data_IF_195440697057
#
_entry.id   IF_195440697057
#
_cell.length_a   1.000
_cell.length_b   1.000
_cell.length_c   1.000
_cell.angle_alpha   90.00
_cell.angle_beta   90.00
_cell.angle_gamma   90.00
#
_symmetry.space_group_name_H-M   'P 1'
#
loop_
_entity.id
_entity.type
_entity.pdbx_description
1 polymer ?
#
# COMPACT_ATOMS: atom_id res chain seq x y z
N UNK A 1 4.90 -7.01 15.87
CA UNK A 1 4.79 -7.12 17.55
C UNK A 1 5.02 -8.57 17.40
N UNK A 2 3.72 -9.47 16.45
CA UNK A 2 3.71 -10.46 16.22
C UNK A 2 4.16 -11.46 15.62
N UNK A 3 5.44 -10.65 14.62
CA UNK A 3 6.32 -11.68 13.76
C UNK A 3 7.51 -11.61 14.91
N UNK A 4 8.39 -10.87 15.83
CA UNK A 4 9.23 -10.58 16.30
C UNK A 4 8.42 -11.64 17.63
N UNK A 5 7.66 -11.78 18.14
CA UNK A 5 7.08 -12.60 18.92
C UNK A 5 7.07 -14.50 18.63
N UNK A 6 7.18 -14.43 17.80
CA UNK A 6 6.79 -16.09 17.28
C UNK A 6 8.31 -16.53 16.78
N UNK A 7 8.51 -15.86 16.12
CA UNK A 7 10.47 -15.78 16.12
C UNK A 7 11.29 -15.99 17.53
N UNK A 8 10.84 -15.15 18.47
CA UNK A 8 11.76 -15.55 19.98
C UNK A 8 10.83 -17.03 20.50
N UNK A 9 9.43 -17.25 20.37
CA UNK A 9 8.67 -18.49 20.99
C UNK A 9 9.09 -19.60 19.91
N UNK A 10 10.17 -19.72 18.66
CA UNK A 10 10.23 -20.41 18.20
C UNK A 10 11.69 -21.11 18.43
N UNK A 11 12.10 -20.24 19.21
CA UNK A 11 13.82 -20.12 19.43
C UNK A 11 13.87 -20.60 20.96
N UNK A 12 12.45 -20.88 21.49
CA UNK A 12 12.16 -21.49 23.13
C UNK A 12 12.56 -20.36 23.91
N UNK A 13 12.63 -19.23 24.02
CA UNK A 13 12.17 -18.00 24.72
C UNK A 13 11.02 -17.87 25.04
N UNK A 14 10.32 -17.33 26.21
CA UNK A 14 9.37 -16.21 26.76
C UNK A 14 9.05 -15.46 26.24
N UNK A 15 7.97 -14.78 25.45
CA UNK A 15 8.24 -13.52 25.33
C UNK A 15 7.02 -12.75 26.22
N UNK A 16 7.01 -11.57 26.80
CA UNK A 16 5.93 -10.66 26.96
C UNK A 16 5.95 -9.48 26.47
N UNK A 17 5.11 -9.67 25.35
CA UNK A 17 4.74 -8.10 25.08
C UNK A 17 4.59 -6.88 25.76
N UNK A 18 5.10 -5.50 25.44
CA UNK A 18 4.53 -4.17 26.24
C UNK A 18 4.53 -3.46 25.36
N UNK A 19 3.92 -3.70 24.29
CA UNK A 19 3.23 -2.56 23.15
C UNK A 19 2.63 -4.13 22.06
N UNK A 20 1.20 -3.76 21.53
CA UNK A 20 0.58 -4.11 20.58
C UNK A 20 1.06 -3.29 19.11
N UNK A 21 0.54 -4.20 18.01
CA UNK A 21 0.25 -3.65 16.73
C UNK A 21 -0.36 -2.22 16.45
N UNK A 22 -0.05 -1.35 15.78
CA UNK A 22 -0.76 0.23 15.64
C UNK A 22 -0.61 1.33 16.94
N UNK A 23 0.16 0.49 18.31
CA UNK A 23 0.88 1.32 19.18
C UNK A 23 1.80 2.71 18.72
N UNK A 24 1.06 3.64 19.25
CA UNK A 24 2.35 4.67 18.94
C UNK A 24 3.11 4.77 20.52
N UNK A 25 4.34 4.73 19.65
CA UNK A 25 5.61 4.48 20.55
C UNK A 25 6.64 5.32 20.38
N UNK A 26 7.24 5.60 21.81
CA UNK A 26 8.23 7.30 21.62
C UNK A 26 9.95 6.51 21.74
N UNK A 27 10.94 6.89 21.59
CA UNK A 27 12.17 6.32 20.92
C UNK A 27 12.61 6.38 22.88
N UNK A 28 12.79 5.25 23.01
CA UNK A 28 13.71 4.44 24.42
C UNK A 28 12.26 3.97 25.11
N UNK A 29 11.33 3.31 24.66
CA UNK A 29 10.30 2.58 25.32
C UNK A 29 10.80 1.17 24.92
N UNK A 30 10.29 0.54 25.86
CA UNK A 30 10.14 -1.00 25.69
C UNK A 30 9.11 -1.58 25.48
N UNK A 31 9.12 -2.05 24.36
CA UNK A 31 8.08 -2.53 23.16
C UNK A 31 7.58 -4.17 23.55
N UNK A 32 9.12 -4.84 24.73
CA UNK A 32 8.62 -6.23 24.71
C UNK A 32 10.05 -6.47 25.50
N UNK A 33 9.37 -8.11 26.25
CA UNK A 33 10.05 -8.54 27.13
C UNK A 33 10.69 -9.96 26.57
N UNK A 34 11.83 -10.19 27.07
CA UNK A 34 11.97 -11.84 26.43
C UNK A 34 12.90 -12.59 27.47
N UNK A 35 12.73 -13.95 27.24
CA UNK A 35 13.00 -14.34 28.58
C UNK A 35 13.83 -16.21 28.37
N UNK A 36 14.98 -16.53 28.42
CA UNK A 36 14.80 -17.74 28.02
C UNK A 36 16.61 -18.02 27.51
N UNK A 37 16.70 -18.97 26.71
CA UNK A 37 17.63 -19.74 26.60
C UNK A 37 18.61 -18.71 25.17
N UNK A 38 19.78 -18.44 25.94
CA UNK A 38 20.46 -17.22 25.45
C UNK A 38 20.78 -17.41 23.92
N UNK A 39 21.59 -19.03 23.82
CA UNK A 39 22.29 -19.15 22.39
C UNK A 39 20.63 -19.09 21.17
N UNK A 40 19.34 -19.51 21.45
CA UNK A 40 17.94 -19.35 21.24
C UNK A 40 17.91 -17.49 20.55
N UNK A 41 17.71 -16.86 21.84
CA UNK A 41 17.99 -15.61 21.62
C UNK A 41 18.61 -14.56 20.57
N UNK A 42 20.14 -14.67 20.48
CA UNK A 42 20.88 -14.60 19.89
C UNK A 42 20.72 -14.98 18.57
N UNK A 43 20.87 -15.94 17.79
CA UNK A 43 20.37 -16.62 17.24
C UNK A 43 19.29 -15.94 16.19
N UNK A 44 17.97 -16.03 16.81
CA UNK A 44 16.89 -15.37 16.05
C UNK A 44 16.96 -13.74 16.07
N UNK A 45 17.44 -13.04 17.47
CA UNK A 45 17.66 -11.24 17.54
C UNK A 45 18.12 -10.69 16.14
N UNK A 46 18.74 -10.83 14.93
CA UNK A 46 18.95 -10.15 13.91
C UNK A 46 17.76 -10.04 12.93
N UNK A 47 16.88 -11.12 13.20
CA UNK A 47 15.17 -11.24 12.34
C UNK A 47 14.78 -10.34 12.95
N UNK A 48 14.55 -10.74 14.25
CA UNK A 48 13.41 -10.19 14.93
C UNK A 48 13.45 -8.30 14.72
N UNK A 49 14.33 -8.30 14.71
CA UNK A 49 15.02 -6.35 14.78
C UNK A 49 14.69 -6.07 13.33
N UNK A 50 14.58 -6.83 12.15
CA UNK A 50 14.40 -6.63 11.27
C UNK A 50 13.54 -6.43 10.82
N UNK A 51 12.31 -7.78 11.36
CA UNK A 51 10.80 -7.23 11.11
C UNK A 51 10.48 -6.10 12.17
N UNK A 52 10.84 -5.65 13.06
CA UNK A 52 10.21 -4.71 14.15
C UNK A 52 11.02 -3.33 13.32
N UNK A 53 11.79 -3.24 12.70
CA UNK A 53 13.01 -2.57 12.17
C UNK A 53 11.97 -1.83 11.11
N UNK A 54 11.73 -2.59 10.05
CA UNK A 54 11.53 -2.66 8.77
C UNK A 54 9.72 -2.29 8.77
N UNK A 55 8.59 -2.99 9.22
CA UNK A 55 7.56 -2.84 9.41
C UNK A 55 7.19 -1.81 10.71
N UNK A 56 8.02 -1.09 11.41
CA UNK A 56 7.54 -0.33 12.18
C UNK A 56 7.94 1.33 11.29
N UNK A 57 8.65 1.25 10.42
CA UNK A 57 8.79 1.95 9.56
C UNK A 57 7.78 2.21 8.71
N UNK A 58 7.53 1.37 7.65
CA UNK A 58 6.44 1.67 6.66
C UNK A 58 5.05 1.62 7.27
N UNK A 59 4.71 1.17 8.93
CA UNK A 59 3.35 1.52 9.48
C UNK A 59 3.33 3.15 9.92
N UNK A 60 4.90 3.23 9.91
CA UNK A 60 5.00 4.90 10.41
C UNK A 60 4.35 5.61 9.54
N UNK A 61 5.43 5.70 8.75
CA UNK A 61 5.14 6.26 6.94
C UNK A 61 3.81 6.10 6.40
N UNK A 62 2.93 5.31 6.64
CA UNK A 62 1.24 5.12 6.18
C UNK A 62 0.73 6.11 7.31
N UNK A 63 1.06 6.01 8.45
CA UNK A 63 0.14 6.68 9.59
C UNK A 63 0.47 8.26 9.36
N UNK A 64 1.83 8.86 8.63
CA UNK A 64 2.09 10.09 8.73
C UNK A 64 0.68 10.52 7.06
N UNK A 65 1.15 9.47 6.08
CA UNK A 65 0.47 9.77 4.60
C UNK A 65 -1.21 9.97 5.23
N UNK A 66 -1.94 9.04 5.96
CA UNK A 66 -2.73 9.13 6.23
C UNK A 66 -3.30 10.12 6.68
N UNK A 67 -2.79 10.53 7.75
CA UNK A 67 -3.09 12.50 8.08
C UNK A 67 -2.59 12.79 7.44
N UNK A 68 -1.99 13.42 6.89
CA UNK A 68 -1.98 14.06 5.23
C UNK A 68 -3.48 13.77 4.84
N UNK A 69 -3.38 12.93 4.45
CA UNK A 69 -4.76 12.41 3.32
C UNK A 69 -6.16 13.62 3.47
N UNK A 70 -6.00 14.08 4.49
CA UNK A 70 -7.22 14.49 4.80
C UNK A 70 -8.67 13.66 5.31
N UNK A 71 -8.51 12.53 5.54
CA UNK A 71 -10.01 11.64 5.13
C UNK A 71 -9.63 11.21 3.95
N UNK A 72 -9.29 11.06 2.73
CA UNK A 72 -9.04 10.02 1.47
C UNK A 72 -8.49 8.84 1.68
N UNK A 73 -8.77 7.82 1.90
CA UNK A 73 -7.93 6.08 2.41
C UNK A 73 -6.91 6.59 1.25
N UNK A 74 -5.92 5.92 1.86
CA UNK A 74 -4.34 5.83 1.40
C UNK A 74 -4.59 3.96 1.41
N UNK A 75 -3.62 3.39 0.23
CA UNK A 75 -3.05 2.81 -0.14
C UNK A 75 -1.44 3.00 -0.64
N UNK A 76 -0.91 2.09 -1.28
CA UNK A 76 0.83 1.74 -2.18
C UNK A 76 0.55 1.12 -3.24
N UNK A 77 0.70 1.70 -4.24
CA UNK A 77 1.02 0.94 -5.75
C UNK A 77 2.11 0.06 -6.19
N UNK A 78 3.23 0.19 -4.53
CA UNK A 78 4.85 0.09 -4.84
C UNK A 78 4.85 -1.12 -5.21
N UNK A 79 6.02 -1.83 -5.46
CA UNK A 79 6.83 -2.88 -5.34
C UNK A 79 7.27 -2.82 -3.54
N UNK A 80 6.38 -4.12 -3.35
CA UNK A 80 7.06 -4.53 -1.90
C UNK A 80 8.28 -5.75 -2.15
N UNK A 81 9.29 -5.38 -1.24
CA UNK A 81 10.43 -6.13 -0.67
C UNK A 81 10.44 -7.65 -1.51
N UNK A 82 10.98 -8.30 -2.45
CA UNK A 82 11.02 -9.80 -2.38
C UNK A 82 10.95 -10.76 -1.37
N UNK A 83 9.65 -11.43 -1.33
CA UNK A 83 10.12 -12.44 -0.27
C UNK A 83 9.65 -12.00 1.13
N UNK A 84 9.15 -10.49 1.38
CA UNK A 84 8.75 -9.72 2.69
C UNK A 84 7.32 -8.80 2.19
N UNK A 85 7.11 -9.26 0.87
CA UNK A 85 5.74 -8.10 1.01
C UNK A 85 4.42 -8.11 1.69
N UNK A 86 4.34 -9.56 2.16
CA UNK A 86 2.94 -9.53 2.95
C UNK A 86 3.30 -8.90 3.93
N UNK A 87 4.20 -8.95 4.84
CA UNK A 87 5.28 -8.03 6.31
C UNK A 87 4.87 -6.71 6.30
N UNK A 88 5.30 -6.31 4.56
CA UNK A 88 5.01 -4.99 4.26
C UNK A 88 3.91 -4.10 4.27
N UNK A 89 3.25 -5.12 3.95
CA UNK A 89 1.53 -4.70 3.50
C UNK A 89 0.46 -4.88 4.32
N UNK A 90 1.05 -6.09 5.55
CA UNK A 90 0.71 -5.60 7.51
C UNK A 90 1.28 -4.33 8.18
N UNK A 91 2.12 -4.01 7.52
CA UNK A 91 2.38 -2.67 8.25
C UNK A 91 1.99 -1.58 7.59
N UNK A 92 1.45 -1.47 6.40
CA UNK A 92 0.65 -0.32 5.65
C UNK A 92 -0.85 -0.34 6.60
N UNK A 93 -1.26 -1.92 6.63
CA UNK A 93 -2.57 -1.74 7.20
C UNK A 93 -2.70 -1.62 8.86
N UNK A 94 -1.59 -1.51 9.51
CA UNK A 94 -1.22 -1.45 10.35
C UNK A 94 -0.81 0.10 10.78
N UNK A 95 -0.06 0.99 10.02
CA UNK A 95 -0.15 2.18 9.66
C UNK A 95 -1.80 2.79 9.44
N UNK A 96 -3.01 1.89 9.51
CA UNK A 96 -3.96 2.91 9.25
C UNK A 96 -4.27 3.14 7.50
N UNK A 97 -3.70 2.48 6.56
CA UNK A 97 -3.32 2.20 5.08
C UNK A 97 -3.98 0.98 4.31
N UNK A 98 -5.16 1.50 3.30
CA UNK A 98 -5.84 0.52 3.06
C UNK A 98 -4.78 -0.71 2.01
N UNK A 99 -4.70 -1.92 3.13
CA UNK A 99 -3.97 -3.16 2.06
C UNK A 99 -4.47 -3.82 0.73
N UNK A 100 -4.05 -2.87 -0.27
CA UNK A 100 -3.81 -3.74 -2.06
C UNK A 100 -2.94 -5.44 -1.33
N UNK A 101 -4.25 -6.25 -2.08
CA UNK A 101 -3.03 -7.72 -2.71
C UNK A 101 -2.17 -7.26 -3.81
N UNK A 102 -0.66 -7.60 -3.43
CA UNK A 102 0.36 -7.68 -3.74
C UNK A 102 0.45 -8.61 -5.40
N UNK A 103 -0.47 -9.59 -5.55
CA UNK A 103 -0.09 -10.48 -6.12
C UNK A 103 -1.15 -9.60 -7.91
N UNK A 104 -0.17 -10.28 -9.05
CA UNK A 104 -0.79 -9.92 -10.02
C UNK A 104 -2.00 -10.19 -10.83
N UNK A 105 -2.71 -11.64 -10.19
CA UNK A 105 -3.82 -12.12 -10.62
C UNK A 105 -5.00 -11.62 -9.32
N UNK A 106 -4.58 -10.70 -8.55
CA UNK A 106 -5.95 -10.30 -7.81
C UNK A 106 -6.15 -8.90 -8.53
N UNK A 107 -6.43 -8.11 -9.51
CA UNK A 107 -6.82 -7.48 -10.42
C UNK A 107 -6.31 -7.44 -11.66
N UNK A 108 -6.91 -6.87 -13.15
CA UNK A 108 -5.98 -6.84 -13.87
C UNK A 108 -6.12 -5.37 -14.04
N UNK A 109 -5.03 -4.80 -14.22
CA UNK A 109 -4.42 -3.98 -14.46
C UNK A 109 -3.88 -3.04 -15.68
N UNK A 110 -4.38 -1.72 -16.64
CA UNK A 110 -3.85 -1.80 -18.01
C UNK A 110 -3.64 -0.41 -17.51
N UNK A 111 -2.15 -0.57 -17.79
CA UNK A 111 -0.79 0.81 -17.74
C UNK A 111 -0.85 1.20 -19.46
N UNK A 112 -0.58 2.41 -19.26
CA UNK A 112 -0.30 3.37 -20.85
C UNK A 112 0.71 2.44 -21.20
N UNK A 113 1.52 0.86 -20.55
CA UNK A 113 2.82 0.27 -21.15
C UNK A 113 1.90 -0.40 -21.97
N UNK A 114 0.73 -1.50 -21.62
CA UNK A 114 0.17 -1.73 -22.19
C UNK A 114 -0.67 -1.09 -23.25
N UNK A 115 -1.20 0.02 -23.11
CA UNK A 115 -2.06 0.53 -24.10
C UNK A 115 -0.99 0.39 -25.57
N UNK A 116 0.35 0.86 -25.50
CA UNK A 116 1.17 1.38 -26.32
C UNK A 116 1.51 -0.55 -26.71
N UNK A 117 1.90 -1.42 -26.33
CA UNK A 117 2.11 -2.55 -26.51
C UNK A 117 0.78 -3.41 -27.21
N UNK A 118 -0.51 -2.78 -27.13
CA UNK A 118 -1.27 -3.20 -27.99
C UNK A 118 -1.89 -2.31 -29.16
N UNK A 119 -0.99 -1.14 -29.01
CA UNK A 119 -1.27 0.19 -30.29
C UNK A 119 -2.14 0.73 -30.20
N UNK A 120 -3.01 0.55 -29.01
CA UNK A 120 -3.91 2.00 -28.46
C UNK A 120 -4.20 1.12 -26.99
N UNK A 121 -4.76 2.40 -26.38
CA UNK A 121 -5.78 1.90 -25.40
C UNK A 121 -6.93 1.10 -25.57
N UNK A 122 -7.99 1.70 -26.60
CA UNK A 122 -8.91 1.02 -27.41
C UNK A 122 -8.85 -0.81 -27.21
N UNK A 123 -7.61 -0.77 -28.41
CA UNK A 123 -7.04 -2.18 -28.32
C UNK A 123 -6.95 -3.02 -26.68
N UNK A 124 -6.38 -2.23 -26.18
CA UNK A 124 -5.83 -2.90 -24.34
C UNK A 124 -7.63 -3.27 -24.34
N UNK A 125 -8.43 -2.59 -24.18
CA UNK A 125 -9.66 -2.12 -23.46
C UNK A 125 -10.10 -3.72 -23.56
N UNK A 126 -10.35 -3.70 -25.08
CA UNK A 126 -11.17 -4.84 -25.80
C UNK A 126 -10.60 -6.27 -25.25
N UNK A 127 -9.71 -6.15 -25.15
CA UNK A 127 -9.12 -7.10 -24.36
C UNK A 127 -9.55 -8.36 -23.03
N UNK A 128 -10.31 -7.20 -22.36
CA UNK A 128 -11.32 -7.22 -21.03
C UNK A 128 -12.23 -8.34 -21.53
N UNK A 129 -12.81 -8.48 -22.24
CA UNK A 129 -13.88 -9.36 -22.77
C UNK A 129 -13.41 -10.42 -22.35
N UNK A 130 -12.25 -10.99 -22.76
CA UNK A 130 -11.69 -12.39 -22.09
C UNK A 130 -11.34 -12.39 -20.44
N UNK A 131 -11.25 -11.24 -19.47
CA UNK A 131 -11.06 -11.21 -18.54
C UNK A 131 -12.16 -12.48 -17.46
N UNK A 132 -12.17 -13.60 -16.59
CA UNK A 132 -12.93 -13.64 -15.04
C UNK A 132 -14.08 -12.74 -14.36
N UNK A 133 -15.05 -13.21 -14.78
CA UNK A 133 -15.76 -11.71 -14.42
C UNK A 133 -15.96 -11.25 -12.60
N UNK A 134 -15.04 -12.67 -12.39
CA UNK A 134 -15.02 -12.13 -10.71
C UNK A 134 -13.93 -11.17 -10.81
N UNK A 135 -12.64 -10.82 -11.38
CA UNK A 135 -11.85 -9.74 -11.42
C UNK A 135 -12.13 -8.96 -11.76
N UNK A 136 -11.86 -7.92 -10.32
CA UNK A 136 -11.79 -6.20 -10.81
C UNK A 136 -10.90 -6.25 -11.86
N UNK A 137 -11.29 -4.91 -12.74
CA UNK A 137 -10.62 -4.45 -13.86
C UNK A 137 -10.13 -2.45 -13.31
N UNK A 138 -9.07 -2.32 -13.62
CA UNK A 138 -8.18 -0.84 -13.23
C UNK A 138 -7.51 -0.62 -14.22
N UNK A 139 -7.82 1.10 -14.97
CA UNK A 139 -7.17 0.90 -16.23
C UNK A 139 -7.11 2.63 -16.00
N UNK A 140 -5.23 2.84 -16.58
CA UNK A 140 -4.60 4.32 -16.16
C UNK A 140 -5.19 5.33 -17.56
N UNK A 141 -6.04 6.72 -16.88
CA UNK A 141 -6.33 7.71 -17.89
C UNK A 141 -5.02 8.37 -17.57
N UNK A 142 -4.90 9.05 -18.85
CA UNK A 142 -3.81 10.44 -19.06
C UNK A 142 -4.56 11.65 -19.46
N UNK A 143 -5.85 11.56 -19.65
CA UNK A 143 -6.81 12.54 -19.47
C UNK A 143 -8.34 12.24 -19.95
N UNK A 144 -9.09 13.19 -20.15
CA UNK A 144 -10.39 13.08 -19.47
C UNK A 144 -11.18 12.13 -20.93
N UNK A 145 -10.87 12.03 -21.85
CA UNK A 145 -10.70 10.77 -23.20
C UNK A 145 -11.04 9.60 -22.99
N UNK A 146 -9.59 9.49 -22.86
CA UNK A 146 -8.79 8.01 -21.90
C UNK A 146 -10.21 7.51 -21.34
N UNK A 147 -10.42 8.43 -20.22
CA UNK A 147 -11.50 8.33 -18.90
C UNK A 147 -12.72 7.73 -19.11
N UNK A 148 -13.34 8.27 -20.15
CA UNK A 148 -14.58 7.98 -20.97
C UNK A 148 -14.35 6.74 -21.45
N UNK A 149 -13.79 6.44 -22.26
CA UNK A 149 -13.00 5.27 -23.09
C UNK A 149 -12.72 4.45 -21.98
N UNK A 150 -12.45 4.25 -21.02
CA UNK A 150 -12.28 3.59 -19.34
C UNK A 150 -13.70 2.64 -19.02
N UNK A 151 -14.08 4.03 -18.94
CA UNK A 151 -15.37 3.93 -17.82
C UNK A 151 -16.70 3.02 -19.36
N UNK A 152 -16.76 3.17 -20.69
CA UNK A 152 -17.51 2.70 -21.67
C UNK A 152 -17.50 1.02 -21.52
N UNK A 153 -15.99 1.06 -21.10
CA UNK A 153 -15.40 -0.58 -21.46
C UNK A 153 -15.83 -1.15 -19.80
N UNK A 154 -16.73 -0.24 -19.62
CA UNK A 154 -16.85 -1.32 -18.29
C UNK A 154 -16.03 -1.98 -17.39
N UNK A 155 -14.78 -0.85 -16.97
CA UNK A 155 -13.77 -0.86 -16.08
C UNK A 155 -14.07 -0.47 -14.76
N UNK A 156 -13.89 -0.97 -13.80
CA UNK A 156 -14.35 -0.69 -12.33
C UNK A 156 -13.72 0.41 -11.44
N UNK A 157 -12.53 0.79 -11.92
CA UNK A 157 -11.25 1.63 -11.28
C UNK A 157 -10.61 2.62 -12.23
N UNK A 158 -10.80 3.72 -11.97
CA UNK A 158 -9.84 4.86 -13.05
C UNK A 158 -9.08 5.16 -12.21
N UNK A 159 -7.49 4.76 -12.64
CA UNK A 159 -6.04 5.55 -12.10
C UNK A 159 -5.66 6.82 -12.89
N UNK A 160 -5.82 7.17 -11.95
CA UNK A 160 -4.84 8.89 -12.36
C UNK A 160 -3.32 8.71 -11.98
N UNK A 161 -2.90 8.99 -12.93
CA UNK A 161 -1.44 9.41 -12.21
C UNK A 161 -0.15 10.88 -12.42
N UNK A 162 0.36 11.22 -12.08
CA UNK A 162 1.11 12.31 -12.29
C UNK A 162 0.31 13.64 -12.67
N UNK A 163 -0.93 14.04 -12.43
CA UNK A 163 -2.15 15.06 -12.55
C UNK A 163 -1.86 16.18 -11.27
N UNK A 164 -2.22 16.86 -11.60
CA UNK A 164 -2.66 17.89 -10.31
C UNK A 164 -4.16 17.78 -10.26
N UNK A 165 -4.71 18.60 -9.33
CA UNK A 165 -5.47 18.27 -8.48
C UNK A 165 -7.16 18.54 -9.42
N UNK A 166 -6.82 19.60 -10.16
CA UNK A 166 -7.41 20.14 -11.21
C UNK A 166 -7.84 19.01 -12.83
N UNK A 167 -6.59 19.01 -12.73
CA UNK A 167 -6.61 17.74 -14.02
C UNK A 167 -7.24 16.10 -13.57
N UNK A 168 -6.82 16.20 -12.33
CA UNK A 168 -7.11 14.48 -11.98
C UNK A 168 -9.09 14.88 -11.45
N UNK A 169 -9.33 16.12 -11.25
CA UNK A 169 -10.72 15.92 -11.48
C UNK A 169 -11.51 15.84 -12.88
N UNK A 170 -11.37 16.72 -13.69
CA UNK A 170 -11.79 16.82 -14.63
C UNK A 170 -11.57 15.35 -15.23
N UNK A 171 -11.06 14.72 -15.50
CA UNK A 171 -10.54 12.94 -15.69
C UNK A 171 -11.72 11.95 -15.00
N UNK A 172 -11.87 12.48 -13.57
CA UNK A 172 -12.68 11.43 -12.87
C UNK A 172 -13.80 11.92 -12.82
N UNK A 173 -14.31 13.24 -13.22
CA UNK A 173 -15.50 14.19 -13.47
C UNK A 173 -15.69 12.99 -14.96
N UNK A 174 -14.74 13.12 -15.75
CA UNK A 174 -15.54 12.70 -17.40
C UNK A 174 -15.41 10.76 -17.44
N UNK A 175 -14.95 10.12 -16.44
CA UNK A 175 -15.59 8.98 -16.43
C UNK A 175 -16.90 8.88 -15.08
N UNK A 176 -16.85 9.83 -14.39
CA UNK A 176 -18.07 9.52 -13.38
C UNK A 176 -19.40 9.78 -13.95
N UNK A 177 -19.44 10.75 -15.50
CA UNK A 177 -20.26 11.07 -16.42
C UNK A 177 -20.42 9.81 -17.06
N UNK A 178 -19.89 9.20 -17.92
CA UNK A 178 -20.24 7.62 -18.26
C UNK A 178 -20.67 6.86 -17.41
N UNK A 179 -19.87 6.15 -16.00
CA UNK A 179 -19.92 5.56 -15.19
C UNK A 179 -20.48 6.02 -13.58
N UNK A 180 -21.37 6.63 -13.53
CA UNK A 180 -21.47 7.38 -11.78
C UNK A 180 -20.97 6.61 -10.82
N UNK A 181 -20.86 4.89 -10.76
CA UNK A 181 -20.57 4.55 -9.46
C UNK A 181 -18.94 3.95 -10.11
N UNK A 182 -18.34 4.66 -11.11
CA UNK A 182 -16.49 4.22 -10.99
C UNK A 182 -16.15 4.50 -9.95
N UNK A 183 -14.88 3.74 -10.06
CA UNK A 183 -14.18 4.07 -8.48
C UNK A 183 -12.88 5.34 -9.62
N UNK A 184 -12.44 6.09 -8.34
CA UNK A 184 -10.95 6.71 -8.69
C UNK A 184 -10.33 6.25 -8.15
N UNK A 185 -8.81 6.35 -8.29
CA UNK A 185 -7.86 5.97 -7.56
C UNK A 185 -6.64 7.27 -8.11
N UNK A 186 -6.34 7.88 -7.43
CA UNK A 186 -5.37 8.75 -7.11
C UNK A 186 -3.67 8.52 -7.10
N UNK A 187 -2.58 8.32 -8.13
CA UNK A 187 -1.05 8.09 -7.22
C UNK A 187 -0.62 9.65 -7.14
N UNK A 188 -0.27 9.62 -5.80
CA UNK A 188 0.83 11.03 -5.57
C UNK A 188 1.44 10.82 -4.64
N UNK A 189 2.56 11.97 -4.40
CA UNK A 189 3.38 12.35 -3.11
C UNK A 189 2.50 12.07 -1.90
N UNK A 190 2.90 11.65 -0.91
CA UNK A 190 2.21 11.96 0.28
C UNK A 190 1.78 13.54 1.11
N UNK A 191 2.16 14.56 0.04
CA UNK A 191 2.10 15.36 0.67
C UNK A 191 1.15 16.40 -0.05
N UNK A 192 0.52 15.50 -1.35
CA UNK A 192 -0.58 15.99 -2.23
C UNK A 192 -1.71 15.77 -1.64
N UNK A 193 -1.66 14.26 -1.31
CA UNK A 193 -3.16 13.74 -0.80
C UNK A 193 -4.33 14.59 -0.59
N UNK A 194 -3.79 15.04 0.21
CA UNK A 194 -5.23 16.04 0.59
C UNK A 194 -5.49 16.95 -0.72
N UNK A 195 -5.30 17.20 -1.17
CA UNK A 195 -5.69 17.46 -2.28
C UNK A 195 -6.77 17.19 -3.19
N UNK A 196 -6.45 15.64 -3.35
CA UNK A 196 -7.59 14.61 -4.35
C UNK A 196 -8.86 14.34 -3.18
N UNK A 197 -8.98 15.29 -1.83
CA UNK A 197 -10.45 15.31 -1.38
C UNK A 197 -11.53 15.80 -2.24
N UNK A 198 -12.16 14.78 -2.10
CA UNK A 198 -13.69 14.83 -2.94
C UNK A 198 -13.37 14.32 -4.31
N UNK A 199 -12.32 14.22 -4.56
CA UNK A 199 -12.10 13.83 -6.07
C UNK A 199 -11.81 12.39 -6.34
N UNK A 200 -10.88 12.13 -5.21
CA UNK A 200 -10.70 10.35 -5.41
C UNK A 200 -11.71 9.38 -4.36
N UNK A 201 -11.74 8.44 -4.90
CA UNK A 201 -12.28 7.23 -3.76
C UNK A 201 -11.20 6.73 -2.98
N UNK A 202 -9.80 6.89 -3.24
CA UNK A 202 -8.54 6.59 -2.75
C UNK A 202 -7.18 7.20 -3.34
N UNK A 203 -6.55 7.49 -2.03
CA UNK A 203 -5.08 7.94 -2.75
C UNK A 203 -4.01 6.39 -2.88
N UNK A 204 -3.11 6.19 -4.15
CA UNK A 204 -1.72 5.88 -3.74
C UNK A 204 -0.49 6.15 -3.28
N UNK A 205 -0.27 5.87 -2.46
CA UNK A 205 1.13 7.22 -2.17
C UNK A 205 2.38 6.52 -2.78
N UNK A 206 3.00 7.04 -4.09
CA UNK A 206 4.25 6.26 -4.17
C UNK A 206 5.16 6.82 -3.32
N UNK A 207 5.83 5.86 -3.66
CA UNK A 207 7.09 5.31 -2.67
C UNK A 207 6.80 4.60 -1.31
N UNK A 208 5.67 4.35 -0.65
CA UNK A 208 5.24 4.50 0.55
C UNK A 208 5.77 3.51 1.05
N UNK A 209 5.94 2.37 0.64
CA UNK A 209 6.75 1.06 1.25
C UNK A 209 8.59 1.20 0.23
N UNK A 210 8.72 1.98 -0.76
CA UNK A 210 10.08 1.76 -1.15
C UNK A 210 11.01 2.29 -0.81
N UNK A 211 10.68 3.78 0.39
CA UNK A 211 11.32 5.12 0.15
C UNK A 211 11.17 5.10 1.81
N UNK A 212 10.05 3.59 2.31
CA UNK A 212 10.12 3.92 3.72
C UNK A 212 11.92 3.58 4.67
N UNK A 213 12.07 4.61 5.75
CA UNK A 213 13.46 4.14 6.05
C UNK A 213 13.56 2.98 6.80
N UNK A 214 14.20 2.93 8.19
CA UNK A 214 14.03 1.54 9.19
C UNK A 214 14.05 2.41 10.57
N UNK A 215 13.06 1.39 11.50
CA UNK A 215 12.94 2.35 12.01
C UNK A 215 14.35 1.28 13.50
N UNK A 216 15.15 2.09 14.66
CA UNK A 216 16.18 1.25 15.06
C UNK A 216 15.54 0.85 16.39
N UNK A 217 15.54 -0.73 16.59
CA UNK A 217 15.88 -1.09 17.98
C UNK A 217 16.86 -1.59 17.87
N UNK A 218 16.97 -1.91 19.56
CA UNK A 218 17.56 -2.74 20.69
C UNK A 218 17.78 -3.77 21.21
N UNK A 219 18.28 -5.18 21.38
CA UNK A 219 17.89 -5.42 22.59
C UNK A 219 18.83 -5.70 24.08
N UNK A 220 18.40 -4.98 24.86
CA UNK A 220 19.22 -5.08 25.88
C UNK A 220 19.56 -6.34 27.14
N UNK A 221 20.39 -6.81 27.36
CA UNK A 221 20.76 -7.94 28.42
C UNK A 221 20.86 -7.56 29.89
N UNK A 222 19.59 -7.98 30.78
CA UNK A 222 20.02 -7.85 31.96
C UNK A 222 20.81 -8.96 32.71
#
# INVERSE_FOLDING_TARGET
IDEATELFEAAGADVSPLAKDGDRIRAGSRVMSVSGPLAGIITCRRTALGFLSRMTAVATETSEAVGKADGVPVTSYDASTPGFGDFERKAVAIGGGIMRSGALDSCILIRKEHARACGSLRNALSRLDRAPFFLKKEAEAGDEDEARAIAEAGVDIVLIRGKDADAAKRIADAARSVSPGISVEVSCGKDEASAYRGIADIVSIDGLIADAGFTPFRIEML
#
